data_IF_756276262734
#
_entry.id   IF_756276262734
#
_cell.length_a   1.000
_cell.length_b   1.000
_cell.length_c   1.000
_cell.angle_alpha   90.00
_cell.angle_beta   90.00
_cell.angle_gamma   90.00
#
_symmetry.space_group_name_H-M   'P 1'
#
loop_
_entity.id
_entity.type
_entity.pdbx_description
1 polymer ?
#
# COMPACT_ATOMS: atom_id res chain seq x y z
N UNK A 1 -2.62 37.38 -41.69
CA UNK A 1 -1.79 36.19 -40.79
C UNK A 1 -1.15 36.68 -39.10
N UNK A 2 -1.14 37.85 -38.65
CA UNK A 2 -0.79 38.19 -37.05
C UNK A 2 -2.04 37.37 -36.32
N UNK A 3 -3.40 37.37 -36.36
CA UNK A 3 -4.87 37.31 -35.75
C UNK A 3 -4.63 35.90 -35.33
N UNK A 4 -4.02 34.77 -35.92
CA UNK A 4 -3.30 33.26 -35.83
C UNK A 4 -2.17 33.25 -34.80
N UNK A 5 -1.30 34.15 -35.10
CA UNK A 5 -0.49 34.16 -33.94
C UNK A 5 -0.60 34.28 -32.61
N UNK A 6 -1.30 35.62 -32.34
CA UNK A 6 -1.90 36.19 -31.29
C UNK A 6 -2.81 35.33 -30.46
N UNK A 7 -3.47 34.63 -31.48
CA UNK A 7 -4.27 33.20 -30.65
C UNK A 7 -3.42 31.94 -29.82
N UNK A 8 -2.18 31.83 -30.21
CA UNK A 8 -1.39 30.66 -30.56
C UNK A 8 -0.57 31.22 -29.24
N UNK A 9 -0.21 32.58 -28.65
CA UNK A 9 0.56 33.19 -27.58
C UNK A 9 -0.60 33.47 -26.31
N UNK A 10 -1.77 33.55 -27.10
CA UNK A 10 -3.19 33.77 -25.91
C UNK A 10 -3.40 32.18 -25.25
N UNK A 11 -3.23 31.27 -26.32
CA UNK A 11 -3.46 29.54 -25.43
C UNK A 11 -2.13 29.29 -24.64
N UNK A 12 -0.73 29.55 -25.15
CA UNK A 12 0.21 29.81 -24.04
C UNK A 12 -0.01 30.44 -22.69
N UNK A 13 -0.69 31.76 -22.45
CA UNK A 13 -1.11 32.76 -21.80
C UNK A 13 -2.26 31.82 -20.33
N UNK A 14 -2.71 31.49 -20.94
CA UNK A 14 -3.86 30.17 -20.55
C UNK A 14 -3.11 29.02 -20.30
N UNK A 15 -1.73 28.87 -19.50
CA UNK A 15 -0.43 27.92 -19.19
C UNK A 15 -1.52 26.89 -18.68
N UNK A 16 -1.59 25.64 -19.06
CA UNK A 16 -2.45 24.33 -17.89
C UNK A 16 -1.45 24.94 -16.71
N UNK A 17 -2.66 25.51 -15.97
CA UNK A 17 -2.45 25.22 -14.38
C UNK A 17 -2.33 23.76 -13.73
N UNK A 18 -1.42 23.06 -14.51
CA UNK A 18 -1.23 21.73 -14.42
C UNK A 18 -1.70 21.32 -13.35
N UNK A 19 -2.59 20.37 -13.13
CA UNK A 19 -3.06 19.88 -11.85
C UNK A 19 -1.66 19.09 -11.07
N UNK A 20 -1.66 20.49 -9.81
CA UNK A 20 -0.39 19.69 -8.93
C UNK A 20 -0.41 18.27 -8.88
N UNK A 21 1.30 17.81 -9.28
CA UNK A 21 1.33 16.86 -9.10
C UNK A 21 2.19 15.68 -7.44
N UNK A 22 1.88 16.87 -6.49
CA UNK A 22 2.13 17.15 -5.30
C UNK A 22 1.27 16.27 -4.57
N UNK A 23 1.58 15.45 -3.48
CA UNK A 23 0.94 14.76 -2.91
C UNK A 23 0.63 16.27 -1.69
N UNK A 24 -0.25 16.33 -0.71
CA UNK A 24 -0.66 17.42 0.31
C UNK A 24 -1.56 16.11 1.61
N UNK A 25 -1.21 16.70 2.59
CA UNK A 25 -1.76 15.73 3.94
C UNK A 25 -2.89 16.38 3.78
N UNK A 26 -3.45 15.11 4.31
CA UNK A 26 -4.98 14.86 4.45
C UNK A 26 -4.98 13.92 6.20
N UNK A 27 -6.34 14.57 6.59
CA UNK A 27 -6.50 13.95 7.67
C UNK A 27 -6.71 12.56 7.69
N UNK A 28 -6.32 11.32 8.47
CA UNK A 28 -6.45 10.00 8.68
C UNK A 28 -8.15 9.73 8.43
N UNK A 29 -8.73 10.84 8.94
CA UNK A 29 -10.21 10.39 8.96
C UNK A 29 -11.30 10.82 8.05
N UNK A 30 -10.37 11.13 7.12
CA UNK A 30 -10.94 11.28 5.58
C UNK A 30 -11.60 10.15 5.13
N UNK A 31 -12.83 10.43 5.02
CA UNK A 31 -14.01 9.37 4.62
C UNK A 31 -13.14 8.42 3.53
N UNK A 32 -12.91 8.84 2.12
CA UNK A 32 -12.69 8.03 1.20
C UNK A 32 -10.80 8.06 1.32
N UNK A 33 -10.30 8.28 2.66
CA UNK A 33 -8.98 7.81 2.89
C UNK A 33 -9.04 6.55 3.96
N UNK A 34 -9.83 6.10 4.57
CA UNK A 34 -10.02 5.40 4.94
C UNK A 34 -10.72 4.17 4.39
N UNK A 35 -11.56 4.21 3.49
CA UNK A 35 -11.61 3.21 2.33
C UNK A 35 -10.79 2.97 1.59
N UNK A 36 -9.54 3.80 1.27
CA UNK A 36 -8.38 3.18 0.40
C UNK A 36 -7.54 2.82 1.34
N UNK A 37 -7.51 2.98 2.57
CA UNK A 37 -6.62 1.83 3.63
C UNK A 37 -7.64 0.42 3.62
N UNK A 38 -8.67 0.20 3.80
CA UNK A 38 -9.62 -0.77 3.75
C UNK A 38 -9.18 -2.07 2.37
N UNK A 39 -9.29 -0.97 1.67
CA UNK A 39 -8.95 -1.86 0.45
C UNK A 39 -7.48 -2.18 -0.11
N UNK A 40 -6.33 -1.12 0.50
CA UNK A 40 -5.30 -1.44 0.61
C UNK A 40 -4.69 -2.71 1.67
N UNK A 41 -5.67 -2.67 2.70
CA UNK A 41 -5.59 -4.36 3.39
C UNK A 41 -6.20 -4.90 3.03
N UNK A 42 -7.38 -5.05 2.41
CA UNK A 42 -7.94 -6.16 1.61
C UNK A 42 -6.81 -7.09 0.59
N UNK A 43 -6.59 -5.92 -0.42
CA UNK A 43 -6.27 -6.14 -1.59
C UNK A 43 -4.23 -6.83 -0.98
N UNK A 44 -3.59 -6.37 -0.05
CA UNK A 44 -2.34 -7.53 0.46
C UNK A 44 -2.98 -8.56 1.18
N UNK A 45 -3.99 -8.72 1.45
CA UNK A 45 -4.12 -10.40 1.82
C UNK A 45 -4.45 -11.40 1.12
N UNK A 46 -5.32 -10.42 -0.01
CA UNK A 46 -5.79 -11.48 -1.26
C UNK A 46 -4.11 -11.68 -1.62
N UNK A 47 -3.14 -11.02 -1.72
CA UNK A 47 -1.65 -11.33 -2.61
C UNK A 47 -0.54 -11.87 -1.84
N UNK A 48 -0.80 -11.73 -0.75
CA UNK A 48 0.18 -12.08 0.17
C UNK A 48 0.50 -13.45 0.38
N UNK A 49 1.75 -14.72 -0.14
CA UNK A 49 1.34 -15.76 -0.19
C UNK A 49 1.63 -16.24 1.77
N UNK A 50 1.33 -15.59 2.53
CA UNK A 50 0.50 -16.20 4.15
C UNK A 50 -0.54 -16.84 3.78
N UNK A 51 -0.59 -17.69 4.88
CA UNK A 51 -2.38 -18.20 5.45
C UNK A 51 -3.34 -17.81 6.00
N UNK A 52 -2.26 -16.76 6.86
CA UNK A 52 -2.78 -15.95 7.62
C UNK A 52 -3.57 -14.62 7.62
N UNK A 53 -4.26 -14.25 7.85
CA UNK A 53 -4.48 -12.64 7.52
C UNK A 53 -3.66 -11.50 8.96
N UNK A 54 -3.61 -10.55 7.74
CA UNK A 54 -2.83 -9.34 8.40
C UNK A 54 -3.54 -7.83 8.43
N UNK A 55 -3.65 -7.46 9.58
CA UNK A 55 -4.70 -6.70 9.97
C UNK A 55 -3.82 -5.29 10.38
N UNK A 56 -4.27 -3.95 10.29
CA UNK A 56 -3.96 -2.71 10.55
C UNK A 56 -3.58 -1.96 11.37
N UNK A 57 -2.50 -1.94 11.79
CA UNK A 57 -1.56 -1.67 12.97
C UNK A 57 -1.59 0.07 13.56
N UNK A 58 -1.01 0.31 12.35
CA UNK A 58 -1.11 1.87 12.09
C UNK A 58 -1.26 2.74 10.90
N UNK A 59 -1.30 3.78 10.63
CA UNK A 59 -1.11 4.56 9.65
C UNK A 59 -0.26 5.64 9.88
N UNK A 60 0.64 6.05 9.18
CA UNK A 60 1.84 6.78 9.00
C UNK A 60 1.44 7.90 8.00
N UNK A 61 2.08 7.85 6.85
CA UNK A 61 1.69 9.13 6.16
C UNK A 61 0.39 9.13 5.35
N UNK A 62 -0.35 10.12 5.56
CA UNK A 62 -1.74 10.18 5.15
C UNK A 62 -1.90 11.33 3.87
N UNK A 63 -1.86 11.05 2.64
CA UNK A 63 -1.52 12.14 1.30
C UNK A 63 -2.82 11.92 0.52
N UNK A 64 -3.35 12.84 0.31
CA UNK A 64 -3.74 12.98 -1.27
C UNK A 64 -3.12 13.86 -2.30
N UNK A 65 -3.19 13.61 -3.96
CA UNK A 65 -3.05 14.85 -4.98
C UNK A 65 -3.72 15.57 -5.10
N UNK A 66 -3.39 16.93 -4.95
CA UNK A 66 -4.26 17.64 -4.83
C UNK A 66 -5.44 17.80 -5.72
N UNK A 67 -5.68 17.54 -6.68
CA UNK A 67 -6.45 17.21 -7.55
C UNK A 67 -7.22 16.04 -8.28
N UNK A 68 -6.52 15.16 -7.60
CA UNK A 68 -6.93 13.29 -7.61
C UNK A 68 -7.49 12.85 -7.14
N UNK A 69 -8.36 12.01 -6.73
CA UNK A 69 -8.16 10.80 -5.78
C UNK A 69 -7.32 9.61 -5.45
N UNK A 70 -6.08 10.06 -6.28
CA UNK A 70 -4.94 9.34 -5.45
C UNK A 70 -4.24 9.64 -4.23
N UNK A 71 -4.30 8.78 -3.43
CA UNK A 71 -4.07 8.25 -1.93
C UNK A 71 -2.61 7.71 -2.10
N UNK A 72 -1.61 8.68 -1.24
CA UNK A 72 -0.60 8.05 -0.70
C UNK A 72 -0.41 7.86 0.91
N UNK A 73 -0.43 6.26 1.48
CA UNK A 73 -0.41 5.68 2.38
C UNK A 73 1.09 4.86 3.25
N UNK A 74 1.35 5.43 4.11
CA UNK A 74 2.02 4.66 4.75
C UNK A 74 1.35 3.59 6.22
N UNK A 75 1.56 2.11 5.90
CA UNK A 75 0.59 1.06 6.76
C UNK A 75 1.68 0.46 7.87
N UNK A 76 1.17 0.34 8.86
CA UNK A 76 1.95 -1.00 9.85
C UNK A 76 0.76 -2.07 9.49
N UNK A 77 0.99 -3.46 8.97
CA UNK A 77 0.19 -4.30 9.42
C UNK A 77 1.03 -5.39 10.19
N UNK A 78 0.27 -5.94 11.14
CA UNK A 78 0.68 -7.35 11.83
C UNK A 78 -0.32 -8.57 11.52
N UNK A 79 0.26 -9.68 11.36
CA UNK A 79 0.13 -11.08 11.04
C UNK A 79 -1.25 -11.17 12.61
N UNK A 80 -2.33 -12.05 12.08
CA UNK A 80 -3.11 -12.37 12.94
C UNK A 80 -3.23 -14.22 12.84
N UNK A 81 -3.78 -14.40 14.10
CA UNK A 81 -4.20 -15.75 14.51
C UNK A 81 -5.31 -16.23 13.62
N UNK A 82 -6.13 -15.81 12.49
CA UNK A 82 -6.92 -15.98 11.62
C UNK A 82 -6.92 -16.19 9.94
N UNK A 83 -7.19 -17.34 9.54
CA UNK A 83 -6.65 -17.55 8.59
C UNK A 83 -7.54 -16.60 7.55
N UNK A 84 -7.04 -16.27 6.49
CA UNK A 84 -7.77 -15.52 5.22
C UNK A 84 -9.28 -16.22 4.93
N UNK A 85 -10.31 -15.40 4.93
CA UNK A 85 -11.80 -15.18 4.69
C UNK A 85 -12.33 -15.98 6.19
N UNK A 86 -11.94 -16.06 7.25
CA UNK A 86 -12.44 -16.23 8.60
C UNK A 86 -14.09 -15.50 8.68
N UNK A 87 -14.66 -15.42 9.72
CA UNK A 87 -16.23 -14.63 9.39
C UNK A 87 -16.03 -13.37 10.24
N UNK A 88 -14.31 -13.12 10.71
CA UNK A 88 -14.40 -11.81 11.70
C UNK A 88 -12.69 -11.87 11.48
N UNK A 89 -12.32 -11.18 10.66
CA UNK A 89 -10.60 -10.77 10.28
C UNK A 89 -10.90 -9.38 11.46
N UNK A 90 -11.83 -8.31 11.33
CA UNK A 90 -11.32 -7.29 12.16
C UNK A 90 -11.43 -7.65 13.65
N UNK A 91 -11.93 -8.38 14.11
CA UNK A 91 -12.18 -8.74 15.87
C UNK A 91 -10.66 -9.86 15.72
N UNK A 92 -10.21 -9.88 14.45
CA UNK A 92 -8.95 -10.79 14.89
C UNK A 92 -8.03 -10.87 16.02
N UNK A 93 -7.20 -11.14 17.11
CA UNK A 93 -6.19 -11.11 17.81
C UNK A 93 -4.68 -10.80 17.01
N UNK A 94 -3.81 -10.42 17.27
CA UNK A 94 -2.52 -10.53 16.68
C UNK A 94 -2.24 -12.15 17.01
N UNK A 95 -0.81 -11.93 16.33
CA UNK A 95 -0.26 -13.41 16.67
C UNK A 95 0.91 -12.65 17.47
N UNK A 96 1.12 -13.39 18.38
CA UNK A 96 2.00 -13.38 19.63
C UNK A 96 3.35 -14.63 19.54
N UNK A 97 4.40 -13.48 20.24
CA UNK A 97 5.51 -14.74 20.53
C UNK A 97 6.87 -15.13 18.75
N UNK A 98 7.20 -15.79 18.69
CA UNK A 98 8.27 -16.21 17.68
C UNK A 98 7.73 -16.20 16.48
N UNK A 99 6.52 -16.19 16.23
CA UNK A 99 5.65 -16.84 14.96
C UNK A 99 5.08 -14.87 14.32
N UNK A 100 4.86 -13.83 15.43
CA UNK A 100 4.56 -12.54 15.37
C UNK A 100 5.73 -11.86 14.04
N UNK A 101 4.71 -11.57 13.22
CA UNK A 101 5.23 -10.70 12.28
C UNK A 101 4.46 -9.70 11.73
N UNK A 102 5.01 -8.25 11.79
CA UNK A 102 4.96 -6.73 11.16
C UNK A 102 5.39 -6.30 9.98
N UNK A 103 4.85 -6.23 9.01
CA UNK A 103 5.12 -5.52 7.54
C UNK A 103 4.91 -3.73 7.82
N UNK A 104 5.86 -3.23 7.00
CA UNK A 104 5.57 -1.61 6.93
C UNK A 104 5.53 -1.59 5.02
N UNK A 105 4.54 -1.09 4.60
CA UNK A 105 3.68 -0.99 3.42
C UNK A 105 3.69 0.64 3.09
N UNK A 106 4.45 0.83 2.12
CA UNK A 106 3.89 1.99 1.32
C UNK A 106 2.66 1.80 0.08
N UNK A 107 1.61 2.24 -0.07
CA UNK A 107 0.37 2.40 -1.43
C UNK A 107 -0.19 3.13 -1.74
N UNK A 108 0.08 3.40 -3.12
CA UNK A 108 -1.05 4.39 -3.80
C UNK A 108 -2.36 3.81 -4.59
N UNK A 109 -3.10 4.49 -3.89
CA UNK A 109 -4.48 3.75 -4.51
C UNK A 109 -4.98 5.22 -4.92
N UNK A 110 -5.44 4.93 -6.56
CA UNK A 110 -6.59 5.35 -7.14
C UNK A 110 -8.14 5.21 -6.77
N UNK A 111 -8.87 5.74 -6.05
CA UNK A 111 -10.21 6.25 -5.72
C UNK A 111 -11.01 6.47 -6.93
N UNK A 112 -12.06 6.13 -7.50
CA UNK A 112 -13.04 6.58 -8.58
C UNK A 112 -14.65 6.74 -7.77
N UNK A 113 -14.73 7.71 -6.80
CA UNK A 113 -16.17 7.40 -5.73
C UNK A 113 -17.11 7.42 -7.13
N UNK A 114 -17.45 7.80 -8.07
CA UNK A 114 -18.25 7.93 -9.15
C UNK A 114 -18.45 6.18 -9.62
N UNK A 115 -17.92 5.82 -9.43
CA UNK A 115 -17.64 4.12 -10.12
C UNK A 115 -17.79 2.88 -8.93
N UNK A 116 -17.33 3.66 -7.69
CA UNK A 116 -17.33 2.93 -6.81
C UNK A 116 -15.88 1.78 -6.77
N UNK A 117 -15.23 2.34 -7.64
CA UNK A 117 -13.68 1.50 -7.66
C UNK A 117 -12.56 2.26 -7.27
N UNK A 118 -11.46 1.13 -6.91
CA UNK A 118 -10.41 1.54 -6.20
C UNK A 118 -9.58 0.63 -7.35
N UNK A 119 -8.35 1.67 -7.45
CA UNK A 119 -7.64 0.45 -8.32
C UNK A 119 -6.02 0.43 -7.35
N UNK A 120 -5.35 0.03 -7.54
CA UNK A 120 -3.84 -0.29 -6.77
C UNK A 120 -2.86 0.53 -7.59
N UNK A 121 -2.11 1.13 -7.53
CA UNK A 121 -0.99 1.58 -8.49
C UNK A 121 0.48 1.62 -8.36
N UNK A 122 0.82 1.24 -6.88
CA UNK A 122 1.95 0.36 -6.15
C UNK A 122 1.53 0.10 -5.04
N UNK A 123 2.66 -0.78 -4.61
CA UNK A 123 2.59 -1.54 -3.29
C UNK A 123 4.08 -1.53 -3.30
N UNK A 124 4.82 -1.22 -2.23
CA UNK A 124 5.62 -1.78 -1.26
C UNK A 124 5.81 -2.11 -0.01
N UNK A 125 6.05 -3.12 0.17
CA UNK A 125 5.76 -3.80 1.67
C UNK A 125 7.39 -4.48 1.95
N UNK A 126 7.68 -4.11 3.51
CA UNK A 126 9.10 -4.54 4.01
C UNK A 126 8.82 -5.43 5.39
N UNK A 127 9.28 -6.47 5.66
CA UNK A 127 8.60 -7.27 7.08
C UNK A 127 10.19 -6.25 7.66
N UNK A 128 9.19 -5.95 8.90
CA UNK A 128 10.27 -5.93 9.99
C UNK A 128 10.66 -6.92 10.98
N UNK A 129 11.46 -6.90 11.60
CA UNK A 129 12.21 -7.86 12.13
C UNK A 129 12.17 -7.04 13.31
N UNK A 130 11.49 -7.67 14.74
CA UNK A 130 11.73 -7.36 15.90
C UNK A 130 13.07 -6.70 16.17
N UNK A 131 12.81 -5.77 17.14
CA UNK A 131 13.95 -5.35 17.82
C UNK A 131 14.78 -5.88 19.15
N UNK A 132 13.76 -7.18 19.20
CA UNK A 132 14.53 -8.27 20.20
C UNK A 132 14.94 -9.23 19.71
N UNK A 133 15.34 -9.70 18.44
CA UNK A 133 15.51 -11.21 18.63
C UNK A 133 16.63 -11.34 17.41
N UNK A 134 18.14 -11.55 17.37
CA UNK A 134 19.31 -11.02 16.72
C UNK A 134 18.98 -11.81 15.03
N UNK A 135 18.95 -11.55 13.94
CA UNK A 135 18.82 -11.73 12.96
C UNK A 135 19.09 -13.04 12.81
N UNK A 136 18.33 -13.96 11.87
CA UNK A 136 19.39 -15.01 11.37
C UNK A 136 20.25 -14.84 10.86
N UNK A 137 21.55 -15.31 11.69
CA UNK A 137 22.90 -14.94 10.53
C UNK A 137 22.56 -16.56 9.33
N UNK A 138 23.10 -15.55 8.68
CA UNK A 138 23.02 -16.01 6.82
C UNK A 138 23.87 -17.56 7.07
N UNK A 139 23.05 -19.05 7.23
CA UNK A 139 23.66 -19.93 7.16
C UNK A 139 23.29 -20.23 5.60
N UNK A 140 25.06 -20.62 4.93
CA UNK A 140 24.79 -20.71 3.45
C UNK A 140 24.17 -22.03 3.22
N UNK A 141 23.47 -21.40 2.06
CA UNK A 141 22.54 -22.62 1.38
C UNK A 141 23.49 -23.28 0.60
N UNK A 142 23.85 -24.78 1.65
CA UNK A 142 24.34 -25.84 1.00
C UNK A 142 22.95 -26.70 0.33
N UNK A 143 23.57 -26.55 -0.99
CA UNK A 143 22.85 -26.82 -2.20
C UNK A 143 23.19 -28.65 -2.15
N UNK A 144 22.29 -29.53 -1.62
CA UNK A 144 22.63 -30.88 -1.40
C UNK A 144 21.82 -31.18 -2.77
N UNK A 145 22.92 -31.44 -4.15
CA UNK A 145 22.46 -32.11 -5.13
C UNK A 145 22.41 -33.71 -5.38
N UNK A 146 21.08 -33.90 -5.33
CA UNK A 146 20.73 -35.22 -5.56
C UNK A 146 20.73 -35.36 -6.83
N UNK A 147 21.75 -36.22 -7.35
CA UNK A 147 21.90 -36.51 -8.75
C UNK A 147 22.76 -38.06 -8.86
N UNK A 148 21.28 -38.95 -9.03
CA UNK A 148 20.99 -39.96 -9.92
C UNK A 148 22.02 -40.83 -9.79
N UNK A 149 22.45 -41.67 -9.60
CA UNK A 149 23.41 -42.96 -10.12
C UNK A 149 22.41 -44.01 -10.72
N UNK A 150 22.25 -44.27 -12.12
CA UNK A 150 22.39 -44.96 -12.84
C UNK A 150 22.91 -45.63 -14.22
#
# INVERSE_FOLDING_TARGET
MFLKLSLLLGLLALGPHVCSWKFEDISKSTQNFRLCVEFAVFHFNEHEPDEYAYKLLWVGRSQRKKYRWIYLMDLELGRTICKKHDEDIDNCPLQEGPEQKKVSCTFIVDSRPWFTQFTLLNSTCQQKWGEEFPAPTAAPFLLKNEGLES
#
